data_IF_484881281136
#
_entry.id   IF_484881281136
#
_cell.length_a   1.000
_cell.length_b   1.000
_cell.length_c   1.000
_cell.angle_alpha   90.00
_cell.angle_beta   90.00
_cell.angle_gamma   90.00
#
_symmetry.space_group_name_H-M   'P 1'
#
loop_
_entity.id
_entity.type
_entity.pdbx_description
1 polymer ?
#
# COMPACT_ATOMS: atom_id res chain seq x y z
N UNK A 1 13.87 21.30 10.59
CA UNK A 1 15.56 22.46 10.80
C UNK A 1 16.69 21.43 10.53
N UNK A 2 16.73 20.04 10.49
CA UNK A 2 17.70 19.30 9.93
C UNK A 2 18.30 19.63 8.24
N UNK A 3 17.25 19.50 7.81
CA UNK A 3 16.87 19.43 6.32
C UNK A 3 17.18 21.15 5.49
N UNK A 4 16.60 22.31 6.48
CA UNK A 4 16.57 22.87 5.85
C UNK A 4 17.69 24.42 6.79
N UNK A 5 18.78 23.43 7.73
CA UNK A 5 20.08 24.16 7.62
C UNK A 5 20.83 24.91 6.90
N UNK A 6 21.02 24.97 5.38
CA UNK A 6 21.70 25.27 5.03
C UNK A 6 20.91 26.43 3.56
N UNK A 7 19.57 25.83 3.41
CA UNK A 7 18.95 27.00 2.66
C UNK A 7 18.58 28.12 3.05
N UNK A 8 18.47 28.91 2.52
CA UNK A 8 18.12 31.10 2.70
C UNK A 8 16.38 30.79 2.80
N UNK A 9 15.94 30.58 3.63
CA UNK A 9 14.44 31.13 4.06
C UNK A 9 14.58 32.34 4.30
N UNK A 10 12.83 32.34 3.69
CA UNK A 10 12.33 33.72 3.53
C UNK A 10 11.86 33.78 5.32
N UNK A 11 11.37 35.07 5.47
CA UNK A 11 10.51 35.47 7.07
C UNK A 11 9.39 34.56 7.00
N UNK A 12 8.67 34.48 6.08
CA UNK A 12 7.35 34.04 5.72
C UNK A 12 7.00 32.54 6.23
N UNK A 13 7.99 31.63 6.17
CA UNK A 13 7.76 30.41 6.05
C UNK A 13 7.84 29.75 7.54
N UNK A 14 7.15 29.21 7.78
CA UNK A 14 6.75 28.19 8.98
C UNK A 14 7.14 27.06 8.66
N UNK A 15 7.88 26.25 9.51
CA UNK A 15 8.16 25.16 9.63
C UNK A 15 7.50 24.23 10.42
N UNK A 16 6.21 24.35 11.27
CA UNK A 16 6.33 24.04 12.05
C UNK A 16 4.74 23.62 11.75
N UNK A 17 4.33 24.90 11.11
CA UNK A 17 2.95 24.64 9.98
C UNK A 17 3.05 23.45 8.92
N UNK A 18 4.30 23.94 8.23
CA UNK A 18 4.77 22.74 7.23
C UNK A 18 4.64 21.78 7.67
N UNK A 19 5.21 21.24 8.80
CA UNK A 19 5.42 19.61 9.82
C UNK A 19 4.33 19.44 9.46
N UNK A 20 2.98 20.15 10.13
CA UNK A 20 1.97 19.63 10.43
C UNK A 20 0.79 19.49 9.18
N UNK A 21 1.36 19.56 7.95
CA UNK A 21 0.92 18.96 6.73
C UNK A 21 1.46 17.84 6.23
N UNK A 22 2.64 17.39 6.65
CA UNK A 22 3.52 16.43 5.88
C UNK A 22 3.29 15.45 6.65
N UNK A 23 2.25 14.84 7.35
CA UNK A 23 1.83 13.23 7.92
C UNK A 23 2.47 12.69 6.87
N UNK A 24 3.35 11.50 7.72
CA UNK A 24 4.69 10.29 6.90
C UNK A 24 4.92 10.56 6.03
N UNK A 25 5.79 11.85 6.27
CA UNK A 25 7.30 11.88 5.59
C UNK A 25 8.09 11.20 6.52
N UNK A 26 8.80 10.34 5.54
CA UNK A 26 10.50 10.08 6.55
C UNK A 26 11.36 10.99 6.47
N UNK A 27 12.73 11.01 6.93
CA UNK A 27 13.57 11.43 6.43
C UNK A 27 14.03 12.04 5.32
N UNK A 28 13.80 10.98 4.38
CA UNK A 28 14.43 10.73 2.94
C UNK A 28 13.54 11.95 2.74
N UNK A 29 12.34 11.70 2.78
CA UNK A 29 11.22 12.44 1.76
C UNK A 29 10.82 13.82 2.36
N UNK A 30 11.38 14.10 3.55
CA UNK A 30 11.87 15.59 4.46
C UNK A 30 12.86 16.31 3.25
N UNK A 31 13.95 16.13 2.89
CA UNK A 31 14.88 15.77 2.74
C UNK A 31 15.07 16.67 1.00
N UNK A 32 14.22 15.50 0.30
CA UNK A 32 13.79 15.54 -1.64
C UNK A 32 12.79 17.06 -1.08
N UNK A 33 11.81 16.81 -0.25
CA UNK A 33 10.60 18.33 -0.24
C UNK A 33 11.51 19.48 -0.57
N UNK A 34 12.52 19.80 0.99
CA UNK A 34 13.63 20.77 0.61
C UNK A 34 14.52 20.78 -0.21
N UNK A 35 14.46 19.87 -1.59
CA UNK A 35 15.20 20.21 -2.67
C UNK A 35 14.38 20.82 -3.20
N UNK A 36 12.85 19.93 -3.43
CA UNK A 36 12.18 20.73 -4.40
C UNK A 36 11.65 22.20 -3.98
N UNK A 37 11.30 21.94 -3.19
CA UNK A 37 11.44 23.45 -2.83
C UNK A 37 12.47 24.65 -3.30
N UNK A 38 13.84 24.14 -3.18
CA UNK A 38 15.23 24.80 -3.77
C UNK A 38 14.82 25.17 -5.04
N UNK A 39 14.53 24.37 -5.57
CA UNK A 39 14.77 23.66 -6.96
C UNK A 39 13.16 24.87 -7.63
N UNK A 40 11.86 24.55 -7.10
CA UNK A 40 10.66 25.59 -7.49
C UNK A 40 11.58 27.27 -7.18
N UNK A 41 12.10 27.47 -6.61
CA UNK A 41 12.33 28.80 -6.32
C UNK A 41 13.76 29.15 -7.29
N UNK A 42 14.05 28.58 -7.51
CA UNK A 42 15.07 28.64 -8.84
C UNK A 42 14.58 28.69 -10.25
N UNK A 43 13.87 27.39 -10.55
CA UNK A 43 12.81 27.86 -11.37
C UNK A 43 11.86 29.28 -11.83
N UNK A 44 11.59 30.20 -10.54
CA UNK A 44 10.45 31.32 -10.53
C UNK A 44 11.91 32.21 -10.56
N UNK A 45 13.11 32.45 -10.24
CA UNK A 45 14.14 32.67 -10.93
C UNK A 45 14.87 32.87 -11.90
N UNK A 46 14.91 31.44 -12.40
CA UNK A 46 15.75 31.33 -13.82
C UNK A 46 15.84 31.86 -14.97
N UNK A 47 14.09 33.12 -15.04
CA UNK A 47 14.04 33.91 -16.01
C UNK A 47 15.01 35.68 -16.06
N UNK A 48 15.00 35.79 -14.75
CA UNK A 48 15.74 36.29 -14.27
C UNK A 48 17.27 36.48 -14.03
N UNK A 49 17.95 35.31 -14.13
CA UNK A 49 19.34 34.70 -14.32
C UNK A 49 19.33 34.85 -15.81
N UNK A 50 20.69 36.13 -16.06
CA UNK A 50 21.93 36.06 -17.29
C UNK A 50 22.48 34.69 -17.15
N UNK A 51 22.35 33.77 -18.09
CA UNK A 51 23.15 32.61 -18.03
C UNK A 51 24.47 32.83 -19.21
N UNK A 52 24.25 33.82 -19.56
CA UNK A 52 25.79 34.12 -20.66
C UNK A 52 26.95 34.86 -19.95
N UNK A 53 26.41 35.35 -18.51
CA UNK A 53 27.62 35.85 -17.62
C UNK A 53 27.75 34.71 -16.84
N UNK A 54 29.48 34.81 -16.19
CA UNK A 54 30.10 33.44 -15.40
C UNK A 54 29.84 33.78 -14.03
N UNK A 55 28.97 35.25 -13.55
CA UNK A 55 28.95 35.73 -12.11
C UNK A 55 27.55 35.92 -11.71
N UNK A 56 26.74 35.39 -10.96
CA UNK A 56 25.47 35.88 -10.78
C UNK A 56 25.09 37.31 -10.02
N UNK A 57 24.52 38.58 -10.16
CA UNK A 57 24.40 39.67 -9.27
C UNK A 57 24.07 39.56 -8.02
N UNK A 58 24.66 39.76 -6.64
CA UNK A 58 24.39 40.02 -5.39
C UNK A 58 22.97 39.98 -5.20
N UNK A 59 22.10 41.57 -5.94
CA UNK A 59 20.97 41.02 -5.51
C UNK A 59 19.92 39.83 -6.18
N UNK A 60 20.43 38.84 -7.27
CA UNK A 60 19.48 38.56 -7.62
C UNK A 60 20.18 36.93 -6.25
N UNK A 61 21.22 36.86 -6.22
CA UNK A 61 21.58 36.19 -5.32
C UNK A 61 20.54 36.34 -3.87
N UNK A 62 20.63 37.60 -3.10
CA UNK A 62 19.91 37.79 -2.31
C UNK A 62 18.27 37.37 -1.94
N UNK A 63 17.57 37.57 -3.49
CA UNK A 63 16.50 37.32 -3.52
C UNK A 63 16.29 36.06 -3.71
N UNK A 64 16.89 34.75 -3.71
CA UNK A 64 17.21 33.43 -3.72
C UNK A 64 16.97 32.82 -2.51
N UNK A 65 15.47 33.29 -1.51
CA UNK A 65 15.01 32.82 -0.40
C UNK A 65 14.16 32.07 -0.64
N UNK A 66 13.94 30.77 0.11
CA UNK A 66 12.74 29.80 -0.39
C UNK A 66 11.98 30.51 0.25
N UNK A 67 10.68 30.49 -0.04
CA UNK A 67 8.91 31.23 0.39
C UNK A 67 8.02 30.24 1.14
N UNK A 68 7.27 30.47 1.68
CA UNK A 68 6.18 29.22 1.71
C UNK A 68 5.48 28.86 0.77
N UNK A 69 5.24 29.49 -0.44
CA UNK A 69 4.66 29.25 -1.63
C UNK A 69 5.16 28.15 -2.33
N UNK A 70 7.09 28.14 -2.28
CA UNK A 70 7.78 27.14 -2.91
C UNK A 70 7.04 25.93 -1.87
N UNK A 71 7.21 25.81 -0.88
CA UNK A 71 7.02 24.72 0.19
C UNK A 71 6.15 24.03 -0.30
N UNK A 72 4.64 24.89 -0.51
CA UNK A 72 3.27 24.57 -0.89
C UNK A 72 3.16 23.53 -1.66
N UNK A 73 3.90 24.03 -3.05
CA UNK A 73 4.83 23.42 -4.30
C UNK A 73 5.28 22.31 -4.32
N UNK A 74 6.41 22.26 -3.27
CA UNK A 74 6.67 21.02 -3.14
C UNK A 74 5.88 20.01 -2.19
N UNK A 75 5.15 20.58 -1.23
CA UNK A 75 4.33 19.02 -0.72
C UNK A 75 3.55 18.63 -1.52
N UNK A 76 2.80 19.66 -2.99
CA UNK A 76 1.74 18.83 -4.05
C UNK A 76 2.65 18.36 -4.69
N UNK A 77 3.64 18.24 -5.12
CA UNK A 77 4.36 17.51 -6.10
C UNK A 77 5.36 16.65 -5.18
N UNK A 78 5.76 16.54 -4.19
CA UNK A 78 6.75 15.40 -3.21
C UNK A 78 5.45 14.35 -2.71
N UNK A 79 5.72 13.67 -3.36
CA UNK A 79 4.95 11.64 -3.01
C UNK A 79 5.64 11.58 -1.55
N UNK A 80 5.27 11.21 -0.22
CA UNK A 80 5.79 10.70 0.95
C UNK A 80 6.06 8.85 0.46
N UNK A 81 7.52 8.52 0.68
CA UNK A 81 7.81 7.41 0.63
C UNK A 81 6.89 6.39 1.43
N UNK A 82 6.73 6.87 2.52
CA UNK A 82 5.32 5.94 3.54
C UNK A 82 4.19 5.51 3.16
N UNK A 83 4.05 6.62 1.96
CA UNK A 83 3.24 6.25 0.89
C UNK A 83 3.22 5.38 0.02
N UNK A 84 4.27 5.26 -0.04
CA UNK A 84 4.83 4.41 -1.33
C UNK A 84 5.28 2.82 -0.34
N UNK A 85 5.51 2.84 1.14
CA UNK A 85 5.31 1.93 1.51
C UNK A 85 3.61 1.25 2.28
N UNK A 86 3.87 -0.21 2.13
CA UNK A 86 2.38 -0.41 2.75
C UNK A 86 2.19 -0.10 4.38
N UNK A 87 1.62 0.66 4.55
CA UNK A 87 1.40 0.44 5.71
C UNK A 87 0.66 -0.09 6.85
N UNK A 88 1.63 -0.71 7.88
CA UNK A 88 0.65 -1.51 9.31
C UNK A 88 -0.14 -0.58 9.71
N UNK A 89 -1.38 -1.01 9.29
CA UNK A 89 -2.47 0.08 10.18
C UNK A 89 -2.95 -1.49 11.56
N UNK A 90 -3.70 -0.54 12.65
CA UNK A 90 -4.18 -1.62 13.76
C UNK A 90 -5.42 -1.37 13.50
N UNK A 91 -6.19 -1.71 12.72
CA UNK A 91 -7.43 -1.35 12.56
C UNK A 91 -8.44 -1.29 13.92
N UNK A 92 -9.24 -0.51 13.91
CA UNK A 92 -10.30 -0.88 15.40
C UNK A 92 -11.63 -0.49 14.96
N UNK A 93 -12.07 -1.94 13.87
CA UNK A 93 -13.73 -1.96 13.68
C UNK A 93 -13.62 -3.13 14.12
N UNK A 94 -15.32 -3.15 14.72
CA UNK A 94 -15.56 -4.91 15.46
C UNK A 94 -16.69 -5.36 14.75
N UNK A 95 -17.25 -6.69 14.54
CA UNK A 95 -17.92 -7.15 14.40
C UNK A 95 -19.52 -6.31 13.82
N UNK A 96 -19.73 -5.74 15.24
CA UNK A 96 -20.60 -4.77 16.08
C UNK A 96 -20.69 -3.64 14.74
N UNK A 97 -19.70 -3.24 14.19
CA UNK A 97 -19.63 -1.96 13.53
C UNK A 97 -20.20 -2.43 12.02
N UNK A 98 -20.90 -3.66 11.87
CA UNK A 98 -20.86 -3.76 10.62
C UNK A 98 -22.53 -4.21 10.32
N UNK A 99 -23.48 -4.13 10.09
CA UNK A 99 -24.58 -4.36 9.97
C UNK A 99 -24.62 -5.33 8.93
N UNK A 100 -25.62 -6.74 9.63
CA UNK A 100 -26.27 -7.56 8.55
C UNK A 100 -24.91 -8.95 8.15
N UNK A 101 -24.97 -8.83 6.97
CA UNK A 101 -23.75 -10.32 6.83
C UNK A 101 -23.54 -11.32 7.59
N UNK A 102 -24.34 -11.77 8.26
CA UNK A 102 -24.35 -12.76 9.76
C UNK A 102 -23.65 -14.13 8.54
N UNK A 103 -24.01 -14.54 7.83
CA UNK A 103 -22.94 -14.95 6.63
C UNK A 103 -21.59 -15.35 6.71
N UNK A 104 -21.66 -14.02 5.85
CA UNK A 104 -20.27 -14.34 5.60
C UNK A 104 -19.40 -13.86 7.06
N UNK A 105 -19.82 -13.13 8.12
CA UNK A 105 -19.05 -13.10 9.31
C UNK A 105 -18.93 -14.06 10.18
N UNK A 106 -19.53 -14.86 9.43
CA UNK A 106 -19.72 -16.91 10.19
C UNK A 106 -18.35 -17.61 9.54
N UNK A 107 -18.62 -17.55 8.22
CA UNK A 107 -18.03 -17.60 7.39
C UNK A 107 -16.18 -17.33 7.75
N UNK A 108 -15.96 -15.97 7.71
CA UNK A 108 -14.80 -15.34 8.25
C UNK A 108 -14.49 -15.71 9.43
N UNK A 109 -15.11 -15.92 10.35
CA UNK A 109 -15.01 -16.44 11.85
C UNK A 109 -14.29 -17.62 11.87
N UNK A 110 -14.93 -18.52 11.07
CA UNK A 110 -14.48 -19.91 10.81
C UNK A 110 -13.24 -20.15 9.70
N UNK A 111 -13.17 -19.65 9.20
CA UNK A 111 -11.74 -19.15 8.01
C UNK A 111 -10.74 -18.69 8.66
N UNK A 112 -10.69 -17.68 9.30
CA UNK A 112 -9.62 -16.81 9.56
C UNK A 112 -9.28 -17.09 11.13
N UNK A 113 -10.30 -16.81 12.34
CA UNK A 113 -10.51 -16.43 13.55
C UNK A 113 -10.28 -17.97 14.62
N UNK A 114 -10.91 -19.21 13.64
CA UNK A 114 -10.68 -20.42 14.72
C UNK A 114 -9.41 -21.11 14.08
N UNK A 115 -8.70 -20.88 13.05
CA UNK A 115 -7.41 -21.40 12.96
C UNK A 115 -6.62 -20.55 13.70
N UNK A 116 -6.49 -19.45 14.09
CA UNK A 116 -5.84 -18.61 15.10
C UNK A 116 -6.33 -18.84 16.54
N UNK A 117 -7.31 -18.94 16.82
CA UNK A 117 -7.92 -19.28 18.20
C UNK A 117 -7.56 -20.80 18.43
N UNK A 118 -7.53 -21.46 17.80
CA UNK A 118 -7.43 -22.98 18.35
C UNK A 118 -6.60 -24.12 17.16
N UNK A 119 -5.25 -23.19 16.94
CA UNK A 119 -4.13 -24.47 16.07
C UNK A 119 -4.23 -25.64 16.90
N UNK A 120 -4.36 -25.95 18.00
CA UNK A 120 -4.21 -27.07 18.17
C UNK A 120 -5.47 -28.39 18.16
N UNK A 121 -6.89 -27.89 17.54
CA UNK A 121 -7.53 -28.38 16.99
C UNK A 121 -7.13 -28.85 15.54
N UNK A 122 -6.73 -28.51 14.74
CA UNK A 122 -6.56 -28.13 13.42
C UNK A 122 -5.33 -29.16 13.14
N UNK A 123 -4.15 -29.36 13.81
CA UNK A 123 -3.41 -30.17 14.25
C UNK A 123 -3.46 -31.62 14.21
N UNK A 124 -4.63 -31.60 15.29
CA UNK A 124 -5.02 -33.08 15.88
C UNK A 124 -5.86 -33.86 14.13
N UNK A 125 -6.45 -32.95 14.03
CA UNK A 125 -7.29 -33.31 12.33
C UNK A 125 -6.50 -33.55 11.11
N UNK A 126 -5.16 -33.31 11.09
CA UNK A 126 -4.55 -32.97 9.82
C UNK A 126 -4.77 -32.19 8.93
N UNK A 127 -5.66 -31.10 9.33
CA UNK A 127 -6.18 -29.88 8.29
C UNK A 127 -5.07 -29.06 8.22
N UNK A 128 -4.65 -28.45 7.27
CA UNK A 128 -3.82 -27.25 7.07
C UNK A 128 -5.11 -26.09 6.69
N UNK A 129 -4.90 -25.13 7.82
CA UNK A 129 -5.52 -24.11 7.70
C UNK A 129 -5.73 -23.61 6.36
N UNK A 130 -6.79 -22.75 6.16
CA UNK A 130 -6.78 -22.19 4.62
C UNK A 130 -5.75 -20.73 4.68
N UNK A 131 -5.40 -20.73 3.93
CA UNK A 131 -4.11 -19.82 3.90
C UNK A 131 -4.97 -17.98 3.41
N UNK A 132 -5.97 -18.63 2.65
CA UNK A 132 -6.43 -16.83 1.73
C UNK A 132 -7.91 -17.17 1.46
N UNK A 133 -8.29 -15.97 1.65
CA UNK A 133 -10.31 -16.10 1.29
C UNK A 133 -10.44 -14.92 0.50
N UNK A 134 -10.97 -15.16 -0.92
CA UNK A 134 -11.64 -14.64 -1.86
C UNK A 134 -13.03 -13.48 -0.98
N UNK A 135 -12.80 -12.54 -0.95
CA UNK A 135 -14.28 -11.47 -1.05
C UNK A 135 -14.67 -11.30 -2.58
N UNK A 136 -16.26 -11.75 -3.06
CA UNK A 136 -16.17 -11.42 -4.30
C UNK A 136 -18.09 -10.86 -3.87
N UNK A 137 -17.93 -9.53 -4.80
CA UNK A 137 -19.19 -9.54 -4.77
C UNK A 137 -19.49 -8.18 -5.42
N UNK A 138 -20.67 -7.17 -5.29
CA UNK A 138 -20.90 -5.73 -6.00
C UNK A 138 -20.08 -4.67 -5.21
N UNK A 139 -19.37 -3.87 -5.76
CA UNK A 139 -18.85 -2.31 -5.62
C UNK A 139 -19.88 -1.88 -4.09
N UNK A 140 -18.96 -1.19 -2.89
CA UNK A 140 -19.83 -0.88 -1.77
C UNK A 140 -20.47 -1.43 -1.27
N UNK A 141 -20.26 -3.08 -1.03
CA UNK A 141 -20.79 -4.07 0.04
C UNK A 141 -20.03 -3.86 1.55
N UNK A 142 -18.89 -3.33 1.62
CA UNK A 142 -18.16 -3.04 2.72
C UNK A 142 -16.94 -4.42 2.66
N UNK A 143 -16.71 -4.32 1.81
CA UNK A 143 -15.70 -6.07 2.00
C UNK A 143 -13.86 -5.29 2.52
N UNK A 144 -13.75 -4.17 2.26
CA UNK A 144 -12.60 -3.89 3.21
C UNK A 144 -12.58 -3.32 4.78
N UNK A 145 -13.85 -3.29 4.57
CA UNK A 145 -14.26 -3.02 6.46
C UNK A 145 -14.40 -4.53 6.93
N UNK A 146 -15.02 -5.63 5.97
CA UNK A 146 -14.91 -7.21 6.62
C UNK A 146 -13.79 -7.60 6.82
N UNK A 147 -12.75 -7.52 5.97
CA UNK A 147 -11.74 -7.75 6.19
C UNK A 147 -10.84 -6.70 7.52
N UNK A 148 -11.11 -5.07 7.42
CA UNK A 148 -10.30 -4.93 8.81
C UNK A 148 -11.27 -5.07 10.35
N UNK A 149 -12.12 -5.85 10.25
CA UNK A 149 -12.77 -6.28 11.07
C UNK A 149 -12.40 -7.26 11.97
N UNK A 150 -12.12 -8.19 10.71
CA UNK A 150 -11.23 -9.56 10.79
C UNK A 150 -10.22 -9.43 11.51
N UNK A 151 -9.25 -8.31 11.13
CA UNK A 151 -7.58 -8.54 11.68
C UNK A 151 -8.14 -7.64 12.99
N UNK A 152 -9.05 -7.01 13.55
CA UNK A 152 -9.22 -6.50 14.74
C UNK A 152 -9.68 -7.28 15.68
N UNK A 153 -10.36 -8.34 15.42
CA UNK A 153 -11.03 -9.50 16.00
C UNK A 153 -9.79 -10.41 15.94
N UNK A 154 -9.09 -10.81 15.22
CA UNK A 154 -7.82 -11.69 15.14
C UNK A 154 -6.73 -11.16 15.89
N UNK A 155 -6.67 -9.59 16.90
CA UNK A 155 -5.59 -9.04 17.18
C UNK A 155 -4.31 -8.83 16.10
N UNK A 156 -5.01 -8.87 14.84
CA UNK A 156 -3.20 -9.03 13.49
C UNK A 156 -3.30 -7.66 13.58
N UNK A 157 -2.07 -7.34 13.16
CA UNK A 157 -1.35 -6.28 12.13
C UNK A 157 -2.39 -6.55 10.54
N UNK A 158 -2.93 -5.32 10.09
CA UNK A 158 -3.32 -5.01 9.36
C UNK A 158 -2.70 -4.23 7.92
N UNK A 159 -1.96 -5.04 6.58
CA UNK A 159 -1.69 -4.19 5.28
C UNK A 159 -2.51 -4.48 4.32
N UNK A 160 -2.87 -3.40 3.97
CA UNK A 160 -4.21 -3.58 2.44
C UNK A 160 -2.90 -2.79 1.72
N UNK A 161 -2.94 -3.61 0.15
CA UNK A 161 -2.65 -2.71 -0.76
C UNK A 161 -3.86 -2.98 -1.86
N UNK A 162 -3.69 -2.26 -2.82
CA UNK A 162 -4.52 -1.77 -4.22
C UNK A 162 -3.51 -2.30 -4.68
N UNK A 163 -4.65 -2.94 -5.89
CA UNK A 163 -4.43 -3.60 -7.37
C UNK A 163 -3.57 -3.08 -8.26
N UNK A 164 -4.20 -1.66 -8.33
CA UNK A 164 -3.37 -0.81 -9.18
C UNK A 164 -1.60 -0.09 -8.48
N UNK A 165 -1.72 -0.18 -7.35
CA UNK A 165 -0.59 0.22 -6.42
C UNK A 165 0.66 -0.50 -6.64
N UNK A 166 0.42 -2.23 -6.80
CA UNK A 166 1.15 -2.94 -7.18
C UNK A 166 1.28 -3.00 -8.85
N UNK A 167 0.75 -2.43 -9.96
CA UNK A 167 1.54 -2.05 -10.92
C UNK A 167 2.17 -1.20 -11.03
N UNK A 168 1.98 -0.07 -9.88
CA UNK A 168 2.68 1.45 -10.13
C UNK A 168 4.03 0.80 -9.67
N UNK A 169 4.05 0.26 -8.75
CA UNK A 169 5.24 -0.82 -7.83
C UNK A 169 6.03 -1.43 -8.84
N UNK A 170 6.03 -1.55 -10.34
CA UNK A 170 6.75 -2.79 -10.76
C UNK A 170 7.27 -1.40 -11.66
N UNK A 171 6.69 -0.46 -11.99
CA UNK A 171 7.14 0.79 -13.30
C UNK A 171 8.53 1.45 -12.41
N UNK A 172 10.11 0.53 -12.51
CA UNK A 172 10.87 0.90 -12.11
C UNK A 172 11.98 -0.24 -11.48
N UNK A 173 11.24 -0.54 -10.41
CA UNK A 173 11.62 -1.20 -9.50
C UNK A 173 11.65 -2.60 -9.24
N UNK A 174 11.76 -3.74 -9.89
CA UNK A 174 11.88 -5.41 -9.50
C UNK A 174 10.77 -6.19 -8.96
N UNK A 175 10.76 -6.90 -8.82
CA UNK A 175 9.79 -8.25 -8.61
C UNK A 175 9.89 -7.99 -7.20
N UNK A 176 11.23 -7.75 -6.44
CA UNK A 176 11.90 -7.49 -5.13
C UNK A 176 10.31 -6.88 -4.14
N UNK A 177 9.76 -5.65 -4.53
CA UNK A 177 8.76 -4.97 -4.16
C UNK A 177 7.30 -6.33 -3.73
N UNK A 178 7.29 -6.85 -4.31
CA UNK A 178 6.41 -7.78 -3.68
C UNK A 178 6.45 -8.86 -3.32
N UNK A 179 7.77 -9.44 -2.90
CA UNK A 179 8.78 -10.02 -2.06
C UNK A 179 9.07 -9.30 -0.63
N UNK A 180 9.46 -8.02 -0.71
CA UNK A 180 9.63 -7.01 0.36
C UNK A 180 8.00 -7.20 1.60
N UNK A 181 6.83 -7.04 0.39
CA UNK A 181 5.57 -7.03 1.12
C UNK A 181 5.44 -7.80 1.38
N UNK A 182 5.57 -8.99 1.73
CA UNK A 182 5.12 -10.47 2.01
C UNK A 182 6.31 -10.47 3.16
N UNK A 183 7.81 -10.16 2.98
CA UNK A 183 8.64 -10.28 4.43
C UNK A 183 8.34 -9.08 5.51
N UNK A 184 7.47 -7.76 5.19
CA UNK A 184 6.95 -6.87 5.88
C UNK A 184 6.13 -7.49 6.80
N UNK A 185 4.72 -8.49 6.13
CA UNK A 185 3.43 -9.08 6.68
C UNK A 185 4.41 -10.38 7.79
N UNK A 186 5.26 -10.57 7.38
CA UNK A 186 5.89 -12.01 7.81
C UNK A 186 6.61 -11.02 9.19
N UNK A 187 7.25 -10.51 9.15
CA UNK A 187 8.31 -9.18 10.03
C UNK A 187 6.30 -9.15 11.04
N UNK A 188 5.47 -8.68 9.87
CA UNK A 188 4.46 -7.94 11.35
C UNK A 188 3.65 -8.99 11.89
N UNK A 189 3.32 -10.31 12.23
CA UNK A 189 3.01 -11.57 12.31
C UNK A 189 2.73 -11.62 13.73
N UNK A 190 1.30 -11.82 14.19
CA UNK A 190 -0.03 -12.15 13.57
C UNK A 190 -0.38 -10.96 12.31
N UNK A 191 -0.40 -11.20 10.84
CA UNK A 191 -0.51 -10.18 10.04
C UNK A 191 -2.00 -10.51 9.26
N UNK A 192 -2.67 -9.84 9.43
CA UNK A 192 -3.78 -9.93 7.95
C UNK A 192 -3.06 -9.25 6.66
N UNK A 193 -2.67 -9.74 5.63
CA UNK A 193 -2.52 -9.24 4.16
C UNK A 193 -3.92 -9.08 3.38
N UNK A 194 -4.36 -7.70 2.93
CA UNK A 194 -5.58 -7.44 2.09
C UNK A 194 -5.03 -6.92 0.92
N UNK A 195 -5.78 -7.69 -0.32
CA UNK A 195 -5.41 -6.77 -1.51
C UNK A 195 -6.99 -6.47 -2.32
N UNK A 196 -7.55 -5.31 -1.76
CA UNK A 196 -8.10 -4.81 -3.00
C UNK A 196 -8.13 -4.65 -4.19
N UNK A 197 -9.07 -4.60 -4.79
CA UNK A 197 -9.26 -4.65 -6.54
C UNK A 197 -7.89 -5.74 -7.39
N UNK A 198 -8.03 -6.69 -6.71
CA UNK A 198 -7.13 -8.47 -7.01
C UNK A 198 -7.51 -8.36 -8.41
N UNK A 199 -8.43 -8.30 -9.17
CA UNK A 199 -9.35 -8.41 -10.75
C UNK A 199 -8.17 -7.39 -11.22
N UNK A 200 -7.42 -5.91 -10.61
CA UNK A 200 -6.44 -5.38 -11.99
C UNK A 200 -5.35 -5.58 -12.28
N UNK A 201 -4.52 -6.90 -11.86
CA UNK A 201 -3.34 -7.60 -11.65
C UNK A 201 -3.73 -8.86 -12.08
N UNK A 202 -4.67 -9.43 -11.45
CA UNK A 202 -5.17 -11.30 -11.58
C UNK A 202 -6.00 -11.49 -12.63
N UNK A 203 -5.77 -10.61 -13.59
CA UNK A 203 -6.66 -11.15 -14.82
C UNK A 203 -6.39 -12.06 -15.89
N UNK A 204 -7.65 -12.83 -15.80
CA UNK A 204 -7.30 -14.35 -16.59
C UNK A 204 -6.87 -13.44 -18.26
N UNK A 205 -5.63 -14.27 -18.83
CA UNK A 205 -5.13 -13.72 -19.91
C UNK A 205 -6.13 -13.90 -20.97
N UNK A 206 -6.61 -12.99 -21.49
CA UNK A 206 -7.34 -12.54 -22.75
C UNK A 206 -6.12 -12.69 -24.36
N UNK A 207 -6.39 -13.81 -24.76
CA UNK A 207 -5.61 -14.29 -26.10
C UNK A 207 -5.10 -12.98 -26.85
N UNK A 208 -5.45 -12.26 -26.88
CA UNK A 208 -4.84 -10.78 -27.48
C UNK A 208 -4.78 -9.52 -27.28
N UNK A 209 -3.91 -9.96 -26.52
CA UNK A 209 -2.82 -8.43 -26.07
C UNK A 209 -1.48 -8.58 -25.97
N UNK A 210 -0.58 -7.88 -27.33
CA UNK A 210 0.56 -8.10 -26.93
C UNK A 210 1.42 -7.28 -25.92
N UNK A 211 0.83 -6.98 -24.84
CA UNK A 211 1.64 -5.65 -23.94
C UNK A 211 1.47 -6.32 -22.74
N UNK A 212 1.37 -7.44 -22.19
CA UNK A 212 1.42 -7.77 -21.01
C UNK A 212 2.19 -8.86 -20.06
N UNK A 213 3.05 -8.13 -20.36
CA UNK A 213 4.48 -8.54 -20.20
C UNK A 213 4.78 -8.71 -18.77
N UNK A 214 4.22 -7.63 -18.13
CA UNK A 214 4.64 -6.48 -16.80
C UNK A 214 3.89 -7.26 -15.64
N UNK A 215 2.13 -7.10 -15.68
CA UNK A 215 1.67 -7.48 -14.95
C UNK A 215 1.54 -9.49 -14.76
N UNK A 216 1.65 -10.06 -15.59
CA UNK A 216 2.33 -11.18 -15.84
C UNK A 216 2.85 -11.82 -14.76
N UNK A 217 4.11 -10.85 -14.62
CA UNK A 217 4.87 -11.41 -13.79
C UNK A 217 4.93 -10.90 -12.78
N UNK A 218 4.19 -10.00 -11.85
CA UNK A 218 3.96 -9.40 -11.06
C UNK A 218 3.06 -10.81 -10.64
N UNK A 219 2.34 -11.11 -11.13
CA UNK A 219 0.79 -12.11 -10.83
C UNK A 219 1.79 -13.24 -10.36
N UNK A 220 3.05 -14.02 -11.15
CA UNK A 220 3.29 -15.34 -10.92
C UNK A 220 4.53 -14.78 -9.68
N UNK A 221 4.82 -13.32 -9.55
CA UNK A 221 5.63 -13.70 -7.96
C UNK A 221 4.25 -13.45 -6.94
N UNK A 222 2.96 -12.93 -6.94
CA UNK A 222 2.60 -12.61 -5.99
C UNK A 222 2.19 -14.12 -5.51
N UNK A 223 1.89 -15.28 -6.68
CA UNK A 223 1.60 -16.80 -6.61
C UNK A 223 2.70 -17.32 -6.10
N UNK A 224 3.89 -16.82 -6.17
CA UNK A 224 5.50 -17.76 -5.65
C UNK A 224 5.24 -17.21 -4.51
N UNK A 225 5.30 -16.23 -3.42
CA UNK A 225 5.07 -15.88 -2.22
C UNK A 225 3.99 -16.28 -1.23
N UNK A 226 2.81 -16.51 -2.48
CA UNK A 226 1.82 -17.37 -1.50
C UNK A 226 2.47 -18.49 -1.36
N UNK A 227 2.52 -19.46 -2.30
CA UNK A 227 2.81 -21.04 -1.98
C UNK A 227 4.22 -20.82 -1.03
N UNK A 228 4.80 -20.23 -1.30
CA UNK A 228 6.11 -19.80 -0.53
C UNK A 228 5.55 -19.79 0.88
N UNK A 229 4.42 -19.31 1.64
CA UNK A 229 4.16 -19.28 3.04
C UNK A 229 4.18 -20.27 3.85
N UNK A 230 5.39 -20.22 4.48
CA UNK A 230 5.34 -20.99 5.31
C UNK A 230 4.51 -21.07 6.80
N UNK A 231 4.22 -22.35 6.78
CA UNK A 231 2.86 -22.80 8.07
C UNK A 231 3.49 -21.75 9.20
N UNK A 232 4.45 -21.52 9.73
CA UNK A 232 4.92 -21.07 11.09
C UNK A 232 4.84 -19.40 11.38
N UNK A 233 4.34 -18.84 10.14
CA UNK A 233 4.46 -17.20 10.93
C UNK A 233 2.59 -17.24 10.28
N UNK A 234 2.04 -16.54 11.34
CA UNK A 234 0.47 -16.28 11.14
C UNK A 234 -0.04 -15.13 9.95
N UNK A 235 0.12 -15.55 8.84
CA UNK A 235 -0.13 -14.40 8.52
C UNK A 235 -1.37 -14.91 7.50
N UNK A 236 -2.14 -13.96 7.16
CA UNK A 236 -3.52 -14.87 6.44
C UNK A 236 -3.36 -13.51 5.11
N UNK A 237 -4.00 -14.10 3.84
CA UNK A 237 -4.39 -13.25 2.80
C UNK A 237 -5.97 -13.35 2.67
N UNK A 238 -5.89 -12.48 2.31
CA UNK A 238 -7.34 -11.60 2.09
C UNK A 238 -7.67 -11.25 1.20
N UNK A 239 -8.21 -11.46 -0.68
CA UNK A 239 -8.32 -10.93 -1.81
C UNK A 239 -9.98 -10.24 -1.95
N UNK A 240 -10.21 -9.00 -2.39
CA UNK A 240 -11.34 -8.66 -2.81
C UNK A 240 -11.28 -8.51 -4.24
N UNK A 241 -12.22 -8.63 -5.15
CA UNK A 241 -12.57 -8.01 -6.51
C UNK A 241 -14.31 -7.77 -6.35
N UNK A 242 -14.38 -6.95 -7.24
CA UNK A 242 -15.60 -6.89 -7.92
C UNK A 242 -16.67 -7.66 -9.03
N UNK A 243 -15.21 -8.38 -9.32
CA UNK A 243 -15.11 -9.09 -11.00
C UNK A 243 -14.49 -10.49 -11.06
N UNK A 244 -14.97 -11.34 -10.09
CA UNK A 244 -14.78 -12.46 -10.09
C UNK A 244 -14.70 -13.08 -11.04
N UNK A 245 -15.36 -13.51 -12.32
CA UNK A 245 -15.04 -13.94 -13.32
C UNK A 245 -14.13 -13.36 -14.30
N UNK A 246 -13.44 -12.54 -14.28
CA UNK A 246 -11.96 -11.98 -14.39
C UNK A 246 -11.15 -12.13 -14.47
N UNK A 247 -11.04 -12.88 -13.00
CA UNK A 247 -10.05 -13.27 -12.09
C UNK A 247 -9.12 -14.18 -12.60
N UNK A 248 -7.77 -14.76 -12.75
CA UNK A 248 -6.95 -15.98 -12.96
C UNK A 248 -7.37 -16.78 -12.26
N UNK A 249 -8.20 -18.38 -13.11
CA UNK A 249 -8.30 -18.99 -11.58
C UNK A 249 -6.73 -19.78 -11.06
N UNK A 250 -5.53 -19.48 -11.56
CA UNK A 250 -4.39 -19.99 -10.40
C UNK A 250 -4.41 -18.91 -9.00
N UNK A 251 -5.63 -17.58 -8.95
CA UNK A 251 -5.30 -17.64 -7.49
C UNK A 251 -6.00 -18.41 -6.87
N UNK A 252 -6.87 -19.03 -7.32
CA UNK A 252 -8.12 -19.96 -6.64
C UNK A 252 -8.14 -21.47 -6.35
N UNK A 253 -6.17 -21.68 -6.43
CA UNK A 253 -6.22 -23.08 -6.17
C UNK A 253 -6.26 -22.92 -5.11
N UNK A 254 -6.06 -24.81 -4.41
CA UNK A 254 -6.08 -24.91 -2.85
C UNK A 254 -5.01 -24.43 -2.66
N UNK A 255 -4.27 -23.67 -1.53
CA UNK A 255 -3.42 -23.42 -0.62
C UNK A 255 -3.00 -21.88 -0.69
N UNK A 256 -4.01 -21.28 -1.96
CA UNK A 256 -4.10 -19.90 -2.43
C UNK A 256 -5.15 -18.81 -1.67
N UNK A 257 -6.37 -18.44 -2.52
CA UNK A 257 -7.34 -18.13 -2.67
C UNK A 257 -8.43 -18.98 -2.47
N UNK A 258 -8.41 -19.92 -1.69
CA UNK A 258 -9.22 -21.37 -2.19
C UNK A 258 -10.59 -21.53 -1.01
N UNK A 259 -10.93 -20.37 -0.07
CA UNK A 259 -12.24 -19.55 0.25
C UNK A 259 -12.54 -18.82 -0.46
N UNK A 260 -13.57 -19.29 -0.68
CA UNK A 260 -14.45 -17.90 -1.86
C UNK A 260 -15.94 -17.49 -1.29
N UNK A 261 -15.98 -16.05 -0.28
CA UNK A 261 -17.12 -15.55 0.04
C UNK A 261 -17.96 -14.86 -0.68
N UNK A 262 -18.84 -14.57 -1.01
CA UNK A 262 -19.78 -14.37 -1.57
C UNK A 262 -20.72 -13.27 -0.78
N UNK A 263 -20.34 -11.89 -0.96
CA UNK A 263 -20.76 -10.78 -0.26
C UNK A 263 -22.03 -10.68 -0.74
N UNK A 264 -23.24 -10.47 -0.26
CA UNK A 264 -24.29 -10.12 -1.06
C UNK A 264 -24.95 -8.43 -1.09
N UNK A 265 -26.17 -7.61 -1.22
CA UNK A 265 -25.95 -6.81 -1.72
C UNK A 265 -27.38 -6.33 -0.20
#
# INVERSE_FOLDING_TARGET
>A
AIHTKNMSLADDVDLEEIAKEIHGFTGSDIASLCSEAALQQIREKLPHIDLDKDSIDAEILSSLKVNNDNFRYAIANTDPSSLRETVIESPNVQWTDIGGLEYVKRELKETVQYPVNHPEKFLKFGQNPSKGVLLYGPPGCGKTLLAKAVATECNANFISVKGPELLTMYVGESESNVRQLFDKARGSAPCVLFFDEIDSIGRARSSMSHDGGATDRVLNQLLAEMDGMNQKKNVFVIGATNRPGQLDTALMRPGRLDQLVYIPL
#
